data_IF_600266435529
#
_entry.id   IF_600266435529
#
_cell.length_a   1.000
_cell.length_b   1.000
_cell.length_c   1.000
_cell.angle_alpha   90.00
_cell.angle_beta   90.00
_cell.angle_gamma   90.00
#
_symmetry.space_group_name_H-M   'P 1'
#
loop_
_entity.id
_entity.type
_entity.pdbx_description
1 polymer ?
#
# COMPACT_ATOMS: atom_id res chain seq x y z
N UNK A 1 19.95 -33.91 -14.52
CA UNK A 1 18.95 -33.29 -14.93
C UNK A 1 18.05 -32.67 -13.73
N UNK A 2 18.48 -31.22 -14.11
CA UNK A 2 18.24 -30.46 -13.38
C UNK A 2 16.62 -30.14 -13.26
N UNK A 3 15.93 -29.52 -12.71
CA UNK A 3 14.36 -29.74 -12.76
C UNK A 3 14.42 -28.63 -12.82
N UNK A 4 13.69 -27.71 -13.89
CA UNK A 4 13.61 -26.37 -14.21
C UNK A 4 12.20 -26.08 -13.04
N UNK A 5 12.12 -25.54 -12.38
CA UNK A 5 11.18 -24.99 -10.98
C UNK A 5 11.04 -24.01 -11.87
N UNK A 6 9.61 -23.99 -12.45
CA UNK A 6 8.51 -23.25 -12.47
C UNK A 6 7.75 -22.35 -11.47
N UNK A 7 8.77 -21.51 -10.93
CA UNK A 7 7.65 -21.31 -9.68
C UNK A 7 6.03 -20.58 -9.87
N UNK A 8 5.42 -21.09 -9.57
CA UNK A 8 3.76 -21.11 -9.46
C UNK A 8 3.61 -19.15 -9.11
N UNK A 9 4.42 -18.62 -8.54
CA UNK A 9 4.65 -17.24 -8.22
C UNK A 9 5.13 -16.39 -9.35
N UNK A 10 4.29 -14.95 -9.77
CA UNK A 10 4.74 -13.86 -10.06
C UNK A 10 4.65 -12.61 -9.85
N UNK A 11 5.80 -11.99 -9.44
CA UNK A 11 5.55 -10.83 -9.02
C UNK A 11 5.39 -9.47 -9.97
N UNK A 12 4.84 -8.75 -9.87
CA UNK A 12 4.11 -7.17 -9.92
C UNK A 12 3.70 -6.37 -9.38
N UNK A 13 4.07 -5.20 -9.78
CA UNK A 13 4.45 -3.83 -9.25
C UNK A 13 2.85 -2.94 -9.74
N UNK A 14 2.58 -2.62 -8.64
CA UNK A 14 1.08 -2.12 -8.79
C UNK A 14 1.50 -0.81 -7.91
N UNK A 15 0.74 0.59 -8.55
CA UNK A 15 0.36 1.81 -8.27
C UNK A 15 -0.71 1.92 -7.98
N UNK A 16 -0.88 2.51 -6.52
CA UNK A 16 -2.64 2.48 -5.98
C UNK A 16 -2.53 3.82 -5.41
N UNK A 17 -3.89 4.98 -6.39
CA UNK A 17 -4.42 5.49 -5.62
C UNK A 17 -5.05 6.08 -4.91
N UNK A 18 -5.35 6.71 -3.86
CA UNK A 18 -6.02 6.39 -2.97
C UNK A 18 -7.03 7.53 -2.93
N UNK A 19 -8.46 7.12 -2.06
CA UNK A 19 -9.40 8.21 -2.09
C UNK A 19 -9.95 7.73 -0.46
N UNK A 20 -10.11 9.02 -0.23
CA UNK A 20 -9.65 10.46 0.01
C UNK A 20 -8.38 10.72 0.12
N UNK A 21 -7.67 11.88 -0.87
CA UNK A 21 -6.33 12.15 -0.39
C UNK A 21 -5.85 12.29 -0.94
N UNK A 22 -5.75 11.64 -2.36
CA UNK A 22 -5.61 10.57 -3.19
C UNK A 22 -3.70 10.60 -3.61
N UNK A 23 -3.80 10.19 -1.88
CA UNK A 23 -1.75 9.34 -1.95
C UNK A 23 -1.62 8.21 -2.69
N UNK A 24 -0.39 8.49 -3.39
CA UNK A 24 -0.26 7.89 -3.81
C UNK A 24 0.77 6.53 -3.89
N UNK A 25 0.64 5.42 -3.90
CA UNK A 25 1.28 4.52 -3.33
C UNK A 25 1.76 3.26 -4.24
N UNK A 26 3.33 2.89 -3.96
CA UNK A 26 3.55 1.11 -4.38
C UNK A 26 3.78 0.32 -3.77
N UNK A 27 3.26 -0.72 -4.63
CA UNK A 27 2.77 -2.33 -4.17
C UNK A 27 3.52 -3.40 -5.19
N UNK A 28 4.40 -3.80 -4.12
CA UNK A 28 4.94 -5.58 -4.97
C UNK A 28 3.88 -6.68 -4.91
N UNK A 29 3.12 -7.21 -5.67
CA UNK A 29 2.17 -8.11 -5.26
C UNK A 29 2.61 -9.37 -5.76
N UNK A 30 2.23 -10.67 -4.66
CA UNK A 30 2.84 -12.10 -5.22
C UNK A 30 1.45 -12.50 -5.91
N UNK A 31 1.20 -13.10 -7.26
CA UNK A 31 0.46 -13.50 -7.65
C UNK A 31 0.76 -15.40 -7.77
N UNK A 32 0.01 -15.79 -7.09
CA UNK A 32 0.28 -17.36 -6.92
C UNK A 32 -1.18 -18.04 -8.29
N UNK A 33 -0.52 -18.56 -9.50
CA UNK A 33 -1.33 -19.32 -10.37
C UNK A 33 -1.98 -20.32 -9.62
N UNK A 34 -1.41 -21.21 -9.05
CA UNK A 34 -2.29 -22.28 -8.21
C UNK A 34 -3.46 -22.07 -7.46
N UNK A 35 -3.19 -21.07 -6.99
CA UNK A 35 -4.07 -20.99 -5.45
C UNK A 35 -4.97 -20.00 -5.96
N UNK A 36 -4.54 -18.97 -7.04
CA UNK A 36 -5.50 -17.77 -8.04
C UNK A 36 -5.36 -16.62 -6.76
N UNK A 37 -4.27 -16.71 -6.17
CA UNK A 37 -4.21 -15.63 -5.05
C UNK A 37 -3.77 -14.65 -4.86
N UNK A 38 -3.54 -13.71 -4.25
CA UNK A 38 -2.77 -12.14 -4.56
C UNK A 38 -2.63 -12.42 -2.99
N UNK A 39 -0.80 -11.78 -2.68
CA UNK A 39 -0.33 -11.30 -1.58
C UNK A 39 0.06 -10.37 -1.74
N UNK A 40 0.29 -9.38 -0.96
CA UNK A 40 1.57 -8.43 -0.54
C UNK A 40 1.42 -8.25 1.16
N UNK A 41 2.69 -7.72 1.00
CA UNK A 41 3.21 -7.46 2.44
C UNK A 41 3.12 -6.43 2.99
N UNK A 42 3.32 -5.96 4.22
CA UNK A 42 3.09 -4.15 4.51
C UNK A 42 4.77 -3.77 4.22
N UNK A 43 5.64 -4.16 3.86
CA UNK A 43 6.85 -4.14 3.99
C UNK A 43 7.16 -3.90 2.36
N UNK A 44 6.40 -4.62 1.73
CA UNK A 44 6.45 -4.35 0.08
C UNK A 44 5.61 -2.98 -0.85
N UNK A 45 4.97 -2.23 0.69
CA UNK A 45 4.36 -1.07 0.06
C UNK A 45 4.92 -0.05 0.48
N UNK A 46 5.08 0.98 -0.58
CA UNK A 46 6.04 2.07 -0.51
C UNK A 46 4.72 3.36 -0.52
N UNK A 47 5.00 4.25 0.08
CA UNK A 47 3.95 5.49 0.13
C UNK A 47 4.81 6.56 -1.18
N UNK A 48 4.31 6.94 -2.40
CA UNK A 48 5.03 7.50 -3.15
C UNK A 48 5.00 9.27 -2.58
N UNK A 49 3.30 9.75 -2.47
CA UNK A 49 3.20 11.46 -2.05
C UNK A 49 3.87 11.25 -0.83
N UNK A 50 3.84 12.49 -1.13
CA UNK A 50 3.93 13.16 0.31
C UNK A 50 2.83 13.28 1.50
N UNK A 51 3.17 13.18 2.56
CA UNK A 51 2.26 12.59 3.61
C UNK A 51 1.25 14.17 4.26
N UNK A 52 2.46 15.37 3.71
CA UNK A 52 2.01 16.99 4.74
C UNK A 52 0.70 17.17 5.44
N UNK A 53 0.26 17.35 5.19
CA UNK A 53 -0.96 17.71 6.64
C UNK A 53 -2.08 16.90 6.72
N UNK A 54 -2.09 15.59 5.69
CA UNK A 54 -3.09 14.37 5.79
C UNK A 54 -3.39 13.75 7.25
N UNK A 55 -1.91 13.65 8.01
CA UNK A 55 -2.30 12.74 9.23
C UNK A 55 -2.51 13.62 10.33
N UNK A 56 -3.11 14.83 10.03
CA UNK A 56 -2.60 15.76 11.32
C UNK A 56 -3.42 15.64 12.68
N UNK A 57 -4.93 14.72 12.46
CA UNK A 57 -5.37 14.85 13.57
C UNK A 57 -5.01 13.55 14.36
N UNK A 58 -3.95 12.81 13.77
CA UNK A 58 -3.51 11.40 14.77
C UNK A 58 -1.86 11.97 14.64
N UNK A 59 -1.64 12.39 14.15
CA UNK A 59 0.39 12.58 13.98
C UNK A 59 1.11 12.41 15.56
N UNK A 60 0.17 13.30 16.63
CA UNK A 60 0.51 13.23 17.96
C UNK A 60 0.74 11.50 18.74
N UNK A 61 -0.73 10.99 18.41
CA UNK A 61 -1.00 10.12 18.90
C UNK A 61 -0.87 8.92 18.48
N UNK A 62 -0.72 8.61 17.14
CA UNK A 62 -0.64 7.39 16.70
C UNK A 62 0.14 7.65 15.33
N UNK A 63 1.74 7.99 15.52
CA UNK A 63 2.62 8.50 14.50
C UNK A 63 3.06 7.51 13.48
N UNK A 64 3.07 6.31 14.02
CA UNK A 64 2.68 4.82 12.69
C UNK A 64 1.96 4.89 11.80
N UNK A 65 0.86 5.41 12.02
CA UNK A 65 -0.18 5.62 11.07
C UNK A 65 -0.11 6.86 10.22
N UNK A 66 0.59 7.59 10.75
CA UNK A 66 1.08 8.86 9.67
C UNK A 66 0.80 8.38 8.15
N UNK A 67 1.99 7.54 7.26
CA UNK A 67 2.15 6.95 6.21
C UNK A 67 0.37 6.54 5.47
N UNK A 68 -0.64 6.37 6.09
CA UNK A 68 -2.01 5.56 5.76
C UNK A 68 -3.01 6.59 6.20
N UNK A 69 -2.95 7.42 6.77
CA UNK A 69 -4.29 8.09 7.14
C UNK A 69 -4.61 9.32 6.46
N UNK A 70 -5.67 9.56 6.24
CA UNK A 70 -6.07 10.84 5.48
C UNK A 70 -6.99 11.77 6.93
N UNK A 71 -7.33 12.53 7.20
CA UNK A 71 -7.94 13.32 8.13
C UNK A 71 -8.97 13.89 7.41
N UNK A 72 -9.98 14.13 7.73
CA UNK A 72 -11.38 14.60 6.76
C UNK A 72 -11.66 15.89 7.81
N UNK A 73 -11.34 16.89 6.93
CA UNK A 73 -11.67 18.25 7.71
C UNK A 73 -12.89 18.02 7.37
N UNK A 74 -14.17 18.41 8.00
CA UNK A 74 -15.55 18.22 7.89
C UNK A 74 -15.63 19.63 7.85
N UNK A 75 -16.48 20.69 7.05
CA UNK A 75 -17.07 21.88 7.41
C UNK A 75 -17.88 22.01 8.86
N UNK A 76 -16.94 22.85 9.60
CA UNK A 76 -18.16 22.95 11.15
C UNK A 76 -19.31 24.25 9.99
N UNK A 77 -20.46 23.23 10.43
CA UNK A 77 -21.95 23.47 9.83
C UNK A 77 -22.24 25.60 11.32
#
# INVERSE_FOLDING_TARGET
MALNRYTNLENTLFQIIMNPGRAIFEGTVVYNTQTYSFTITKSEISRLSPYKNEPHCISATHPHLNPFCYCKDLPRS
#
